data_IF_269772854373
#
_entry.id   IF_269772854373
#
_cell.length_a   1.000
_cell.length_b   1.000
_cell.length_c   1.000
_cell.angle_alpha   90.00
_cell.angle_beta   90.00
_cell.angle_gamma   90.00
#
_symmetry.space_group_name_H-M   'P 1'
#
loop_
_entity.id
_entity.type
_entity.pdbx_description
1 polymer ?
#
# COMPACT_ATOMS: atom_id res chain seq x y z
N UNK A 1 -24.36 1.93 2.65
CA UNK A 1 -23.93 1.39 3.95
C UNK A 1 -22.80 1.74 4.91
N UNK A 2 -23.26 0.88 5.81
CA UNK A 2 -21.94 0.83 6.87
C UNK A 2 -21.57 0.50 6.99
N UNK A 3 -20.07 0.13 7.13
CA UNK A 3 -18.89 -1.15 7.37
C UNK A 3 -18.12 -0.72 8.25
N UNK A 4 -17.24 -1.11 8.87
CA UNK A 4 -16.10 -1.48 9.49
C UNK A 4 -14.78 -1.32 8.57
N UNK A 5 -13.92 -0.48 8.90
CA UNK A 5 -12.76 -0.46 8.43
C UNK A 5 -11.66 -0.93 9.83
N UNK A 6 -10.39 -1.29 8.98
CA UNK A 6 -9.37 -1.77 9.86
C UNK A 6 -8.17 -1.33 9.04
N UNK A 7 -7.08 -0.38 9.84
CA UNK A 7 -5.57 0.21 9.23
C UNK A 7 -4.59 -0.76 10.15
N UNK A 8 -3.88 -1.39 9.66
CA UNK A 8 -3.04 -1.81 10.58
C UNK A 8 -2.05 -0.93 10.04
N UNK A 9 -0.68 -0.12 11.14
CA UNK A 9 0.41 0.18 10.74
C UNK A 9 1.71 -0.79 11.76
N UNK A 10 1.03 -1.81 12.33
CA UNK A 10 2.20 -2.65 13.21
C UNK A 10 3.39 -3.09 12.09
N UNK A 11 4.58 -3.22 12.80
CA UNK A 11 5.93 -3.30 11.69
C UNK A 11 5.48 -4.93 11.84
N UNK A 12 6.14 -5.25 10.09
CA UNK A 12 6.71 -6.60 9.75
C UNK A 12 7.95 -7.47 10.80
N UNK A 13 8.14 -8.57 10.19
CA UNK A 13 9.19 -8.78 10.90
C UNK A 13 10.26 -8.60 9.74
N UNK A 14 10.97 -7.41 9.51
CA UNK A 14 12.11 -6.99 8.61
C UNK A 14 12.88 -8.11 8.05
N UNK A 15 12.54 -8.13 6.94
CA UNK A 15 13.64 -9.31 6.40
C UNK A 15 13.65 -11.12 6.54
N UNK A 16 11.97 -10.82 6.79
CA UNK A 16 12.41 -12.46 7.59
C UNK A 16 10.72 -12.31 7.29
N UNK A 17 9.92 -13.23 5.87
CA UNK A 17 8.68 -13.39 5.22
C UNK A 17 8.22 -14.12 6.22
N UNK A 18 8.27 -15.38 6.30
CA UNK A 18 7.34 -16.48 7.01
C UNK A 18 6.99 -15.56 8.45
N UNK A 19 7.74 -15.40 9.26
CA UNK A 19 7.35 -14.00 9.94
C UNK A 19 6.35 -13.40 10.17
N UNK A 20 6.66 -12.44 8.84
CA UNK A 20 5.68 -11.42 8.24
C UNK A 20 4.46 -12.23 8.00
N UNK A 21 4.40 -13.19 7.27
CA UNK A 21 3.09 -13.76 6.87
C UNK A 21 2.39 -14.15 8.02
N UNK A 22 3.14 -14.75 9.18
CA UNK A 22 2.19 -15.42 10.84
C UNK A 22 2.24 -13.57 11.27
N UNK A 23 2.62 -12.89 11.44
CA UNK A 23 1.91 -11.31 11.73
C UNK A 23 0.52 -10.87 10.83
N UNK A 24 1.01 -11.05 9.82
CA UNK A 24 -0.57 -10.41 9.22
C UNK A 24 -1.89 -11.77 9.09
N UNK A 25 -1.47 -12.73 9.21
CA UNK A 25 -2.34 -13.65 9.52
C UNK A 25 -3.24 -13.21 10.70
N UNK A 26 -2.18 -13.22 11.80
CA UNK A 26 -2.59 -12.52 13.00
C UNK A 26 -3.44 -11.47 13.24
N UNK A 27 -3.50 -10.35 12.50
CA UNK A 27 -3.66 -9.02 12.38
C UNK A 27 -5.27 -9.35 11.80
N UNK A 28 -4.99 -9.85 10.57
CA UNK A 28 -6.05 -10.65 9.81
C UNK A 28 -7.85 -11.01 10.70
N UNK A 29 -6.87 -12.16 12.11
CA UNK A 29 -8.19 -12.69 13.15
C UNK A 29 -8.07 -11.35 13.98
N UNK A 30 -7.31 -10.61 13.94
CA UNK A 30 -7.55 -9.61 15.02
C UNK A 30 -8.66 -8.48 14.79
N UNK A 31 -8.52 -8.33 14.00
CA UNK A 31 -9.06 -7.25 12.63
C UNK A 31 -10.76 -8.02 12.47
N UNK A 32 -10.96 -8.95 12.24
CA UNK A 32 -11.71 -9.68 12.22
C UNK A 32 -12.96 -9.91 13.22
N UNK A 33 -12.04 -10.37 14.30
CA UNK A 33 -12.91 -10.41 15.70
C UNK A 33 -13.10 -8.95 16.05
N UNK A 34 -12.68 -8.05 15.64
CA UNK A 34 -13.01 -6.65 16.36
C UNK A 34 -14.39 -6.45 14.94
N UNK A 35 -14.77 -7.24 14.31
CA UNK A 35 -15.38 -7.01 13.46
C UNK A 35 -15.47 -5.97 11.83
N UNK A 36 -14.32 -5.86 12.03
CA UNK A 36 -13.62 -5.18 10.61
C UNK A 36 -14.18 -6.07 9.14
N UNK A 37 -14.29 -5.66 8.32
CA UNK A 37 -14.68 -6.10 6.81
C UNK A 37 -13.88 -5.33 6.20
N UNK A 38 -12.92 -4.66 6.12
CA UNK A 38 -11.73 -4.24 5.29
C UNK A 38 -10.70 -4.23 6.21
N UNK A 39 -9.84 -4.93 5.83
CA UNK A 39 -8.42 -4.19 6.56
C UNK A 39 -7.07 -4.27 5.42
N UNK A 40 -6.39 -2.64 5.92
CA UNK A 40 -5.53 -2.28 5.36
C UNK A 40 -3.59 -2.45 5.85
N UNK A 41 -3.29 -2.78 4.97
CA UNK A 41 -1.67 -3.33 5.35
C UNK A 41 -0.74 -1.85 4.80
N UNK A 42 0.45 -1.81 5.55
CA UNK A 42 1.32 -0.79 4.85
C UNK A 42 2.09 -0.94 3.66
N UNK A 43 2.68 0.09 3.00
CA UNK A 43 3.71 0.10 1.95
C UNK A 43 4.53 -1.05 2.38
N UNK A 44 4.62 -2.11 1.10
CA UNK A 44 5.89 -3.35 1.38
C UNK A 44 5.90 -3.83 2.76
N UNK A 45 4.68 -4.24 3.17
CA UNK A 45 4.41 -4.79 5.10
C UNK A 45 5.05 -6.26 4.62
N UNK A 46 4.94 -6.60 3.56
CA UNK A 46 6.15 -7.94 3.33
C UNK A 46 7.37 -7.86 2.45
N UNK A 47 8.13 -8.52 2.93
CA UNK A 47 8.77 -7.93 4.58
C UNK A 47 9.18 -7.06 5.66
N UNK A 48 9.11 -6.40 4.53
CA UNK A 48 9.15 -4.60 5.57
C UNK A 48 9.89 -3.85 4.17
N UNK A 49 9.66 -2.71 4.30
CA UNK A 49 10.35 -1.35 3.64
C UNK A 49 12.28 -1.75 3.51
N UNK A 50 12.57 -1.48 2.56
CA UNK A 50 13.91 -1.20 2.78
C UNK A 50 14.88 0.29 3.29
N UNK A 51 14.36 0.52 4.05
CA UNK A 51 14.75 1.74 4.84
C UNK A 51 16.63 2.07 4.86
N UNK A 52 17.14 1.14 4.82
CA UNK A 52 18.85 1.15 4.19
C UNK A 52 18.83 2.25 3.17
N UNK A 53 17.89 2.18 1.97
CA UNK A 53 18.63 3.03 0.85
C UNK A 53 18.61 4.12 1.37
N UNK A 54 17.91 5.02 2.18
CA UNK A 54 17.79 6.41 2.21
C UNK A 54 19.04 6.24 3.17
N UNK A 55 19.83 5.61 3.72
CA UNK A 55 20.77 5.81 4.38
C UNK A 55 22.50 5.41 3.98
N UNK A 56 22.40 3.89 3.02
CA UNK A 56 23.49 3.97 1.91
C UNK A 56 24.18 5.30 1.48
N UNK A 57 25.29 5.17 1.13
CA UNK A 57 26.11 6.04 -0.30
C UNK A 57 25.71 5.22 -1.40
N UNK A 58 25.34 5.92 -2.80
CA UNK A 58 25.05 5.23 -3.97
C UNK A 58 26.80 5.25 -3.83
N UNK A 59 27.12 4.13 -4.73
CA UNK A 59 28.63 3.81 -5.25
C UNK A 59 29.60 3.41 -3.92
N UNK A 60 29.57 4.05 -3.12
CA UNK A 60 30.54 3.88 -1.56
C UNK A 60 30.00 2.86 -0.76
N UNK A 61 28.87 1.97 -0.96
CA UNK A 61 27.92 1.02 -0.06
C UNK A 61 27.64 -0.23 -0.59
N UNK A 62 28.06 -0.03 -1.74
CA UNK A 62 27.48 -0.85 -2.94
C UNK A 62 27.49 -3.01 -2.26
N UNK A 63 28.84 -2.97 -1.52
CA UNK A 63 28.81 -4.36 -1.19
C UNK A 63 27.95 -4.09 -0.16
N UNK A 64 27.62 -3.77 1.02
CA UNK A 64 26.68 -3.61 1.77
C UNK A 64 25.70 -3.79 0.92
N UNK A 65 24.95 -2.96 0.35
CA UNK A 65 23.31 -2.86 -0.39
C UNK A 65 23.22 -4.04 -1.02
N UNK A 66 24.73 -4.86 -1.91
CA UNK A 66 24.29 -5.88 -2.37
C UNK A 66 24.02 -7.31 -1.64
N UNK A 67 24.93 -7.19 -0.24
CA UNK A 67 24.67 -8.27 0.71
C UNK A 67 22.31 -7.87 1.43
N UNK A 68 22.35 -6.63 1.64
CA UNK A 68 21.24 -6.11 2.16
C UNK A 68 19.78 -6.78 1.08
N UNK A 69 20.49 -6.78 -0.47
CA UNK A 69 19.44 -7.28 -1.53
C UNK A 69 19.24 -8.46 -1.39
N UNK A 70 20.21 -9.22 -1.43
CA UNK A 70 19.82 -10.89 -1.40
C UNK A 70 19.46 -11.70 -0.12
N UNK A 71 19.11 -10.72 1.04
CA UNK A 71 18.51 -11.07 1.71
C UNK A 71 16.94 -10.65 1.05
N UNK A 72 16.83 -9.30 0.70
CA UNK A 72 15.38 -8.55 0.46
C UNK A 72 14.87 -9.86 -0.31
N UNK A 73 15.67 -10.37 -1.47
CA UNK A 73 15.40 -10.99 -2.72
C UNK A 73 14.75 -12.30 -2.00
N UNK A 74 15.80 -13.02 -1.09
CA UNK A 74 15.28 -14.43 -0.77
C UNK A 74 14.05 -14.13 0.43
N UNK A 75 13.53 -12.84 0.64
CA UNK A 75 12.59 -12.90 1.28
C UNK A 75 11.47 -12.14 0.64
N UNK A 76 11.30 -11.76 -0.58
CA UNK A 76 10.50 -11.18 -1.41
C UNK A 76 9.35 -12.25 -1.66
N UNK A 77 7.77 -11.93 -2.18
CA UNK A 77 6.86 -12.56 -2.03
C UNK A 77 6.80 -13.33 -3.53
N UNK A 78 7.05 -14.49 -3.91
CA UNK A 78 6.34 -14.58 -4.99
C UNK A 78 4.97 -15.08 -5.46
N UNK A 79 3.86 -14.59 -6.08
CA UNK A 79 2.71 -14.38 -5.81
C UNK A 79 2.16 -15.68 -6.48
N UNK A 80 2.86 -16.04 -7.71
CA UNK A 80 2.99 -16.97 -8.51
C UNK A 80 3.27 -18.60 -8.47
N UNK A 81 4.00 -18.32 -7.10
CA UNK A 81 4.63 -19.33 -6.17
C UNK A 81 3.69 -19.61 -5.36
N UNK A 82 2.68 -19.16 -4.83
CA UNK A 82 1.98 -19.22 -3.45
C UNK A 82 2.30 -18.69 -2.42
N UNK A 83 3.10 -18.05 -2.34
CA UNK A 83 3.73 -17.08 -1.08
C UNK A 83 2.55 -16.54 -0.25
N UNK A 84 1.60 -16.11 -0.99
CA UNK A 84 0.34 -15.66 -0.29
C UNK A 84 -0.87 -16.27 0.20
N UNK A 85 -0.41 -17.12 -0.26
CA UNK A 85 -1.84 -18.14 0.04
C UNK A 85 -2.08 -18.45 1.46
N UNK A 86 -1.25 -18.37 2.54
CA UNK A 86 -1.50 -17.88 4.03
C UNK A 86 -2.34 -16.63 4.23
N UNK A 87 -2.36 -15.94 3.33
CA UNK A 87 -2.93 -14.53 3.74
C UNK A 87 -4.53 -14.68 3.13
N UNK A 88 -4.88 -15.01 1.88
CA UNK A 88 -5.75 -15.52 0.82
C UNK A 88 -6.50 -16.66 1.54
N UNK A 89 -5.78 -17.17 2.37
CA UNK A 89 -7.07 -18.37 3.30
C UNK A 89 -7.55 -17.72 4.48
N UNK A 90 -6.56 -17.00 5.16
CA UNK A 90 -7.41 -15.92 5.99
C UNK A 90 -7.98 -15.08 5.78
N UNK A 91 -7.99 -14.54 4.66
CA UNK A 91 -9.13 -13.50 4.56
C UNK A 91 -10.34 -14.35 4.02
N UNK A 92 -10.49 -15.81 3.20
CA UNK A 92 -11.27 -16.61 2.80
C UNK A 92 -12.53 -16.76 4.10
N UNK A 93 -11.30 -17.22 4.99
CA UNK A 93 -12.15 -18.06 6.51
C UNK A 93 -12.58 -16.87 7.12
N UNK A 94 -12.05 -15.60 7.51
CA UNK A 94 -12.42 -14.60 8.05
C UNK A 94 -13.57 -13.81 7.46
N UNK A 95 -13.84 -13.86 6.05
CA UNK A 95 -15.00 -13.02 5.20
C UNK A 95 -14.89 -11.95 4.96
N UNK A 96 -13.23 -11.69 4.85
CA UNK A 96 -12.89 -10.16 5.58
C UNK A 96 -11.91 -10.06 4.09
N UNK A 97 -11.71 -8.50 3.66
CA UNK A 97 -11.46 -7.62 2.62
C UNK A 97 -9.82 -7.33 2.63
N UNK A 98 -8.77 -7.93 2.15
CA UNK A 98 -7.55 -7.77 2.43
C UNK A 98 -7.03 -6.79 1.70
N UNK A 99 -5.76 -5.65 1.61
CA UNK A 99 -5.50 -4.63 1.24
C UNK A 99 -4.08 -4.81 1.85
N UNK A 100 -2.79 -5.21 0.76
CA UNK A 100 -1.27 -5.48 1.65
C UNK A 100 -0.45 -5.40 0.58
N UNK A 101 0.64 -4.20 1.14
CA UNK A 101 2.23 -4.46 0.55
C UNK A 101 2.62 -5.28 0.49
N UNK A 102 3.54 -5.37 -0.38
CA UNK A 102 4.72 -6.07 -0.31
C UNK A 102 6.08 -5.64 -1.28
N UNK A 103 6.99 -6.20 -1.25
CA UNK A 103 8.39 -6.71 -1.76
C UNK A 103 7.68 -7.67 -3.02
N UNK A 104 7.57 -7.53 -4.50
CA UNK A 104 6.87 -8.81 -4.71
C UNK A 104 8.10 -9.26 -5.76
N UNK A 105 9.17 -10.12 -5.90
CA UNK A 105 9.85 -10.83 -7.01
C UNK A 105 8.88 -11.72 -8.32
N UNK A 106 9.85 -11.22 -9.39
CA UNK A 106 9.12 -11.49 -10.49
C UNK A 106 9.65 -12.90 -11.13
N UNK A 107 9.48 -14.23 -10.54
CA UNK A 107 9.97 -15.21 -11.50
C UNK A 107 9.47 -15.73 -12.74
N UNK A 108 8.81 -14.63 -13.64
CA UNK A 108 8.47 -15.24 -14.72
C UNK A 108 9.12 -14.75 -15.69
N UNK A 109 10.57 -14.38 -15.50
CA UNK A 109 11.75 -14.01 -16.19
C UNK A 109 13.22 -14.52 -16.04
N UNK A 110 13.96 -13.52 -15.15
CA UNK A 110 14.56 -13.54 -14.56
C UNK A 110 14.97 -13.89 -12.94
N UNK A 111 13.43 -13.82 -12.58
CA UNK A 111 13.07 -14.19 -11.13
C UNK A 111 14.14 -13.48 -10.18
N UNK A 112 14.67 -12.50 -10.36
CA UNK A 112 15.81 -11.11 -9.74
C UNK A 112 15.06 -9.76 -9.87
N UNK A 113 14.21 -9.55 -10.46
CA UNK A 113 13.66 -7.93 -10.25
C UNK A 113 12.83 -8.39 -9.21
N UNK A 114 12.54 -6.83 -8.34
CA UNK A 114 11.41 -6.75 -7.28
C UNK A 114 10.94 -5.66 -7.68
N UNK A 115 9.30 -5.73 -7.47
CA UNK A 115 8.75 -4.81 -7.14
C UNK A 115 7.86 -4.25 -6.12
N UNK A 116 7.73 -2.81 -6.03
CA UNK A 116 6.78 -2.75 -4.65
C UNK A 116 5.22 -2.72 -5.30
N UNK A 117 4.44 -3.72 -5.21
CA UNK A 117 3.42 -3.88 -5.00
C UNK A 117 2.66 -4.01 -3.95
N UNK A 118 0.72 -3.93 -4.40
CA UNK A 118 -0.09 -3.75 -3.47
C UNK A 118 -1.12 -4.55 -3.83
N UNK A 119 -1.33 -5.53 -3.49
CA UNK A 119 -3.20 -6.33 -3.90
C UNK A 119 -4.73 -5.93 -2.85
N UNK A 120 -4.82 -6.23 -3.59
CA UNK A 120 -6.35 -6.26 -2.86
C UNK A 120 -7.38 -7.39 -3.07
N UNK A 121 -7.10 -8.41 -1.83
CA UNK A 121 -7.72 -9.76 -1.92
C UNK A 121 -9.22 -9.85 -1.36
N UNK A 122 -10.28 -10.66 -2.04
CA UNK A 122 -11.36 -10.62 -1.78
C UNK A 122 -11.57 -10.99 -0.54
N UNK A 123 -12.85 -11.16 0.23
CA UNK A 123 -13.59 -12.09 0.95
C UNK A 123 -13.71 -13.55 0.53
N UNK A 124 -13.41 -13.69 -0.32
CA UNK A 124 -13.40 -15.35 -1.07
C UNK A 124 -11.91 -16.30 -1.15
N UNK A 125 -10.93 -15.31 -0.94
CA UNK A 125 -9.44 -15.45 -1.00
C UNK A 125 -8.65 -14.84 -2.23
N UNK A 126 -9.88 -14.58 -3.62
CA UNK A 126 -9.50 -14.05 -4.24
C UNK A 126 -8.16 -12.69 -4.61
N UNK A 127 -7.01 -12.51 -5.67
CA UNK A 127 -6.82 -11.83 -6.31
C UNK A 127 -7.35 -11.03 -6.90
N UNK A 128 -8.19 -9.91 -6.10
CA UNK A 128 -8.61 -9.01 -7.30
C UNK A 128 -8.11 -7.82 -7.76
N UNK A 129 -6.92 -7.26 -7.69
CA UNK A 129 -6.24 -6.59 -8.56
C UNK A 129 -4.77 -6.55 -7.56
N UNK A 130 -3.87 -6.64 -8.56
CA UNK A 130 -2.38 -6.17 -8.68
C UNK A 130 -1.60 -5.26 -8.82
N UNK A 131 -1.40 -4.43 -8.02
CA UNK A 131 -0.70 -3.05 -9.33
C UNK A 131 0.77 -2.80 -8.60
N UNK A 132 1.46 -2.92 -9.39
CA UNK A 132 2.83 -2.37 -9.42
C UNK A 132 2.80 -0.95 -9.15
N UNK A 133 3.76 -0.60 -8.34
CA UNK A 133 4.19 1.39 -8.52
C UNK A 133 4.82 1.65 -9.70
N UNK A 134 4.19 2.26 -10.34
CA UNK A 134 4.76 3.07 -11.48
C UNK A 134 5.81 3.45 -11.92
N UNK A 135 6.12 3.99 -10.52
CA UNK A 135 7.64 4.84 -10.17
C UNK A 135 7.97 4.69 -9.09
N UNK A 136 9.22 4.10 -8.62
CA UNK A 136 10.09 4.15 -7.59
C UNK A 136 10.56 5.54 -7.33
N UNK A 137 10.45 6.00 -6.15
CA UNK A 137 10.70 7.36 -5.39
C UNK A 137 12.68 7.40 -5.45
N UNK A 138 13.23 8.17 -6.47
CA UNK A 138 14.51 8.36 -5.92
C UNK A 138 15.26 7.13 -5.47
N UNK A 139 15.76 6.97 -4.38
CA UNK A 139 16.84 6.20 -4.12
C UNK A 139 16.48 4.26 -4.31
N UNK A 140 14.68 4.38 -3.85
CA UNK A 140 13.99 3.39 -4.54
C UNK A 140 14.34 2.58 -5.89
N UNK A 141 14.96 3.15 -6.78
CA UNK A 141 14.47 3.02 -8.24
C UNK A 141 16.33 2.07 -8.39
N UNK A 142 17.38 2.14 -6.73
CA UNK A 142 17.97 0.87 -7.22
C UNK A 142 17.64 -0.36 -6.52
N UNK A 143 16.28 -0.40 -6.15
CA UNK A 143 15.53 -1.70 -5.61
C UNK A 143 14.68 -2.31 -6.31
N UNK A 144 13.65 -1.75 -6.79
CA UNK A 144 12.69 -1.99 -7.29
C UNK A 144 12.17 -1.64 -9.16
N UNK A 145 11.79 -2.38 -9.57
CA UNK A 145 11.46 -2.20 -11.22
C UNK A 145 9.92 -1.39 -11.56
N UNK A 146 9.94 -0.07 -12.57
CA UNK A 146 8.59 0.33 -12.66
C UNK A 146 7.57 -1.20 -12.91
N UNK A 147 6.32 -0.40 -12.44
CA UNK A 147 5.36 -1.12 -12.92
C UNK A 147 4.31 -0.57 -14.08
N UNK A 148 3.54 -1.09 -14.63
CA UNK A 148 2.59 -0.74 -15.75
C UNK A 148 1.13 0.04 -15.36
N UNK A 149 0.36 -0.09 -16.49
CA UNK A 149 -0.97 0.45 -15.48
C UNK A 149 -1.74 -0.42 -16.22
N UNK A 150 -1.52 -2.31 -16.27
CA UNK A 150 -2.21 -3.27 -15.99
C UNK A 150 -3.31 -2.93 -14.18
N UNK A 151 -2.76 -2.83 -13.23
CA UNK A 151 -3.27 -2.78 -12.20
C UNK A 151 -3.92 -1.15 -11.35
N UNK A 152 -3.97 -0.49 -12.74
CA UNK A 152 -4.67 0.90 -12.45
C UNK A 152 -6.12 0.99 -12.39
N UNK A 153 -6.65 -0.08 -11.45
CA UNK A 153 -8.18 -0.65 -11.24
C UNK A 153 -8.55 -0.11 -10.43
N UNK A 154 -10.25 0.11 -10.36
CA UNK A 154 -10.74 -0.11 -9.29
C UNK A 154 -11.88 -1.12 -9.48
N UNK A 155 -11.27 -2.42 -8.39
CA UNK A 155 -12.30 -3.42 -8.04
C UNK A 155 -13.77 -3.16 -7.00
N UNK A 156 -14.71 -4.05 -7.78
CA UNK A 156 -15.79 -3.98 -7.06
C UNK A 156 -15.84 -4.78 -5.78
N UNK A 157 -16.43 -4.49 -4.76
CA UNK A 157 -16.08 -5.30 -3.35
C UNK A 157 -17.73 -4.87 -2.93
N UNK A 158 -18.16 -6.21 -1.73
CA UNK A 158 -19.29 -6.00 -0.96
C UNK A 158 -18.87 -5.14 -0.04
N UNK A 159 -17.89 -4.44 0.22
CA UNK A 159 -17.78 -3.38 0.67
C UNK A 159 -17.52 -1.70 0.31
N UNK A 160 -17.58 -1.63 -0.93
CA UNK A 160 -17.68 -0.57 -2.00
C UNK A 160 -16.66 -0.78 -2.68
N UNK A 161 -16.36 -0.12 -3.65
CA UNK A 161 -15.50 0.44 -5.11
C UNK A 161 -13.94 0.71 -4.29
N UNK A 162 -12.95 -0.28 -4.21
CA UNK A 162 -11.75 0.01 -4.11
C UNK A 162 -10.34 0.28 -4.95
N UNK A 163 -9.93 1.67 -4.63
CA UNK A 163 -8.48 1.62 -5.82
C UNK A 163 -7.78 1.88 -4.99
N UNK A 164 -5.66 1.94 -5.19
CA UNK A 164 -4.89 1.96 -4.58
C UNK A 164 -4.19 2.45 -5.40
N UNK A 165 -3.20 3.36 -4.75
CA UNK A 165 -2.08 4.27 -5.53
C UNK A 165 -0.92 4.07 -4.18
N UNK A 166 0.59 4.02 -4.26
CA UNK A 166 1.38 3.50 -3.41
C UNK A 166 2.40 4.89 -3.12
N UNK A 167 1.93 5.27 -2.19
CA UNK A 167 3.22 6.10 -1.80
C UNK A 167 3.10 7.45 -2.67
N UNK A 168 4.52 7.98 -3.46
CA UNK A 168 4.13 9.38 -4.53
C UNK A 168 3.58 9.06 -5.65
N UNK A 169 2.89 7.88 -6.06
CA UNK A 169 2.27 7.74 -7.06
C UNK A 169 0.77 9.09 -6.52
N UNK A 170 0.45 9.45 -5.29
CA UNK A 170 -0.70 9.80 -4.90
C UNK A 170 -0.06 11.58 -5.56
N UNK A 171 0.89 11.60 -6.07
CA UNK A 171 1.32 13.04 -6.31
C UNK A 171 1.33 12.71 -7.77
N UNK A 172 0.93 11.91 -8.34
CA UNK A 172 0.52 12.24 -9.83
C UNK A 172 -0.93 12.25 -10.05
N UNK A 173 -1.32 13.15 -11.25
CA UNK A 173 -2.37 13.70 -11.38
C UNK A 173 -3.58 12.81 -12.20
N UNK A 174 -2.65 12.25 -13.01
CA UNK A 174 -3.07 11.28 -14.22
C UNK A 174 -3.55 9.63 -13.70
N UNK A 175 -2.63 9.20 -12.89
CA UNK A 175 -2.57 8.08 -11.92
C UNK A 175 -4.01 8.29 -10.98
N UNK A 176 -4.12 9.66 -10.34
CA UNK A 176 -5.36 9.76 -9.44
C UNK A 176 -6.65 9.89 -10.03
N UNK A 177 -6.74 10.72 -10.91
CA UNK A 177 -7.57 10.50 -12.19
C UNK A 177 -8.17 9.47 -12.80
N UNK A 178 -7.16 8.45 -13.27
CA UNK A 178 -7.16 6.97 -13.54
C UNK A 178 -8.28 6.28 -12.87
N UNK A 179 -8.23 6.47 -11.57
CA UNK A 179 -8.85 6.07 -10.27
C UNK A 179 -9.71 6.59 -10.43
N UNK A 180 -10.40 7.79 -10.64
CA UNK A 180 -11.92 8.49 -10.25
C UNK A 180 -12.59 8.07 -11.25
N UNK A 181 -12.03 7.99 -12.03
CA UNK A 181 -13.24 7.99 -13.58
C UNK A 181 -13.89 6.71 -13.46
N UNK A 182 -13.31 5.51 -12.59
CA UNK A 182 -13.93 4.19 -12.77
C UNK A 182 -14.62 3.96 -11.50
N UNK A 183 -15.38 5.41 -11.01
CA UNK A 183 -16.25 5.32 -9.53
C UNK A 183 -15.39 4.48 -8.38
N UNK A 184 -14.82 5.87 -8.06
CA UNK A 184 -13.92 5.30 -6.91
C UNK A 184 -15.13 5.47 -5.29
N UNK A 185 -14.70 4.41 -4.42
CA UNK A 185 -15.39 4.88 -3.41
C UNK A 185 -14.42 4.98 -2.22
N UNK A 186 -13.83 4.01 -2.12
CA UNK A 186 -12.36 3.80 -1.19
C UNK A 186 -11.34 3.91 -1.77
N UNK A 187 -10.35 5.14 -1.56
CA UNK A 187 -8.81 5.34 -1.81
C UNK A 187 -8.29 4.63 -0.93
N UNK A 188 -7.08 3.73 -1.44
CA UNK A 188 -6.06 3.18 -0.42
C UNK A 188 -4.67 4.08 -0.62
N UNK A 189 -3.97 4.53 0.28
CA UNK A 189 -2.78 5.21 0.08
C UNK A 189 -1.48 4.71 1.03
N UNK A 190 -1.07 3.39 0.52
CA UNK A 190 0.15 2.61 1.39
C UNK A 190 1.24 3.62 1.54
N UNK A 191 1.46 3.96 2.08
CA UNK A 191 2.70 4.64 2.22
C UNK A 191 4.64 4.12 3.12
N UNK A 192 5.02 4.96 2.83
CA UNK A 192 6.53 5.30 3.50
C UNK A 192 6.70 6.98 4.05
N UNK A 193 6.01 7.70 3.44
CA UNK A 193 5.73 9.12 3.80
C UNK A 193 5.10 9.28 5.03
N UNK A 194 5.05 10.09 5.65
CA UNK A 194 4.24 10.58 7.20
C UNK A 194 4.21 12.13 7.30
N UNK A 195 3.64 12.49 8.37
CA UNK A 195 3.78 13.98 9.20
C UNK A 195 2.63 15.00 8.40
N UNK A 196 2.70 16.06 8.32
CA UNK A 196 1.55 17.05 8.19
C UNK A 196 1.40 17.15 6.31
N UNK A 197 2.40 17.02 5.94
CA UNK A 197 2.88 17.23 4.17
C UNK A 197 2.03 16.08 3.79
N UNK A 198 2.43 15.22 4.25
CA UNK A 198 1.45 13.84 3.66
C UNK A 198 0.14 13.73 4.09
N UNK A 199 -0.31 14.13 5.09
CA UNK A 199 -1.65 14.61 5.73
C UNK A 199 -2.29 15.69 4.99
N UNK A 200 -1.97 16.88 4.40
CA UNK A 200 -2.48 17.63 3.58
C UNK A 200 -2.69 17.13 2.79
N UNK A 201 -2.25 16.44 1.51
CA UNK A 201 -1.83 15.50 0.33
C UNK A 201 -3.00 14.52 0.62
N UNK A 202 -3.52 14.02 1.18
CA UNK A 202 -4.32 12.72 1.59
C UNK A 202 -5.97 13.66 1.79
N UNK A 203 -5.66 14.56 2.68
CA UNK A 203 -7.20 15.42 2.82
C UNK A 203 -7.30 16.42 1.25
N UNK A 204 -6.30 16.81 0.76
CA UNK A 204 -6.74 17.33 -0.53
C UNK A 204 -7.22 15.96 -1.27
N UNK A 205 -6.37 14.71 -1.55
CA UNK A 205 -6.88 13.90 -2.44
C UNK A 205 -8.48 13.78 -2.30
N UNK A 206 -9.04 13.37 -1.08
CA UNK A 206 -10.49 13.16 -0.34
C UNK A 206 -11.24 14.01 -0.58
N UNK A 207 -10.84 15.40 -0.80
CA UNK A 207 -11.99 16.30 -1.85
C UNK A 207 -11.84 16.25 -2.77
N UNK A 208 -11.11 16.26 -3.60
CA UNK A 208 -10.84 16.51 -5.25
C UNK A 208 -11.38 14.86 -6.12
N UNK A 209 -11.59 13.85 -5.53
CA UNK A 209 -12.36 12.61 -5.86
C UNK A 209 -13.37 12.29 -5.43
N UNK A 210 -13.77 12.85 -4.16
CA UNK A 210 -14.75 12.84 -3.69
C UNK A 210 -15.34 11.33 -2.99
N UNK A 211 -14.00 10.96 -2.10
CA UNK A 211 -14.07 9.46 -1.96
C UNK A 211 -13.46 8.91 -0.49
N UNK A 212 -13.25 8.26 0.01
CA UNK A 212 -13.05 7.81 1.66
C UNK A 212 -11.49 7.00 1.02
N UNK A 213 -10.64 8.32 2.04
CA UNK A 213 -9.25 7.69 1.84
C UNK A 213 -8.81 7.45 2.86
N UNK A 214 -7.87 6.21 2.85
CA UNK A 214 -7.30 5.17 3.83
C UNK A 214 -5.61 5.32 3.57
N UNK A 215 -4.75 5.57 4.90
CA UNK A 215 -3.65 5.85 4.20
C UNK A 215 -2.97 5.49 5.60
N UNK A 216 -1.60 4.60 5.62
CA UNK A 216 -0.87 4.28 6.35
C UNK A 216 0.26 4.12 5.88
N UNK A 217 1.44 3.98 6.87
CA UNK A 217 2.66 3.56 6.76
C UNK A 217 2.93 2.83 7.90
N UNK A 218 3.61 2.06 7.90
CA UNK A 218 4.42 1.25 8.80
C UNK A 218 4.92 1.94 10.02
N UNK A 219 4.57 1.84 11.51
CA UNK A 219 5.15 2.17 12.63
C UNK A 219 6.20 1.56 13.40
N UNK A 220 7.51 1.98 12.82
CA UNK A 220 8.72 1.85 12.88
C UNK A 220 9.85 2.56 13.55
N UNK A 221 10.63 1.56 14.33
CA UNK A 221 11.71 2.35 15.71
C UNK A 221 12.81 0.95 15.09
N UNK A 222 14.23 1.43 15.66
CA UNK A 222 15.56 1.25 15.44
C UNK A 222 15.27 0.03 15.78
N UNK A 223 14.60 -0.05 17.11
CA UNK A 223 14.36 -1.87 18.04
C UNK A 223 13.66 -3.02 17.02
N UNK A 224 12.83 -2.33 15.96
CA UNK A 224 12.17 -3.42 15.23
C UNK A 224 13.24 -4.19 13.86
N UNK A 225 14.22 -3.20 13.80
CA UNK A 225 15.48 -4.28 12.90
C UNK A 225 15.76 -5.28 13.69
N UNK A 226 16.08 -6.30 13.07
CA UNK A 226 17.02 -7.30 13.02
C UNK A 226 17.94 -7.57 13.86
N UNK A 227 18.57 -8.24 15.06
CA UNK A 227 19.51 -8.20 15.70
C UNK A 227 20.66 -8.38 14.70
N UNK A 228 20.60 -9.05 13.99
CA UNK A 228 21.57 -9.92 12.76
C UNK A 228 21.83 -8.88 11.80
N UNK A 229 21.06 -7.61 11.46
CA UNK A 229 21.17 -6.59 10.13
C UNK A 229 22.43 -6.17 10.32
N UNK A 230 23.01 -6.22 9.04
CA UNK A 230 24.27 -6.08 8.31
C UNK A 230 24.44 -4.35 9.07
N UNK A 231 25.84 -3.93 9.60
CA UNK A 231 25.65 -2.73 10.16
C UNK A 231 24.93 -1.66 10.83
N UNK A 232 24.02 -2.51 11.44
CA UNK A 232 22.63 -2.35 12.50
C UNK A 232 22.87 -0.73 12.96
N UNK A 233 24.48 -1.20 13.68
CA UNK A 233 24.54 -0.10 15.11
C UNK A 233 25.09 1.22 14.44
N UNK A 234 25.30 1.01 13.33
CA UNK A 234 26.48 2.62 12.21
C UNK A 234 25.05 2.97 11.35
N UNK A 235 23.65 2.00 11.16
CA UNK A 235 23.06 2.83 10.13
C UNK A 235 21.18 3.40 11.43
N UNK A 236 21.35 2.48 11.89
CA UNK A 236 19.96 2.96 13.09
C UNK A 236 20.53 2.95 14.72
N UNK A 237 19.95 3.80 15.11
CA UNK A 237 19.46 4.35 16.62
C UNK A 237 18.95 3.52 17.06
N UNK A 238 18.63 2.88 18.42
CA UNK A 238 17.71 2.01 18.80
C UNK A 238 16.20 2.50 19.21
N UNK A 239 16.21 3.91 19.82
CA UNK A 239 15.46 4.32 19.64
C UNK A 239 14.65 5.24 19.50
N UNK A 240 15.43 5.31 18.33
CA UNK A 240 14.76 6.33 17.09
C UNK A 240 13.49 5.63 16.25
N UNK A 241 12.44 6.66 16.24
CA UNK A 241 10.87 6.36 15.16
C UNK A 241 12.21 6.13 13.36
N UNK A 242 12.29 5.34 13.03
CA UNK A 242 12.51 5.37 11.54
C UNK A 242 11.47 5.96 11.08
N UNK A 243 10.14 5.48 11.23
CA UNK A 243 8.78 5.81 11.01
C UNK A 243 7.48 6.00 11.56
N UNK A 244 6.93 7.05 12.19
CA UNK A 244 6.13 7.34 13.33
C UNK A 244 4.64 6.50 12.67
N UNK A 245 4.44 6.04 11.66
CA UNK A 245 2.78 5.19 10.50
C UNK A 245 2.42 6.58 10.33
N UNK A 246 1.64 7.56 11.25
CA UNK A 246 -0.05 8.41 10.71
C UNK A 246 -1.04 7.37 10.16
N UNK A 247 -0.83 6.52 10.42
CA UNK A 247 -2.30 5.60 10.27
C UNK A 247 -3.83 6.51 9.83
N UNK A 248 -4.55 6.96 9.27
CA UNK A 248 -5.26 7.95 9.01
C UNK A 248 -6.68 7.89 8.19
N UNK A 249 -7.51 7.76 8.66
CA UNK A 249 -9.12 7.93 7.86
C UNK A 249 -9.77 9.26 7.43
N UNK A 250 -9.96 9.84 5.93
CA UNK A 250 -10.13 10.69 5.56
C UNK A 250 -11.20 10.67 4.94
N UNK A 251 -12.66 12.01 5.37
CA UNK A 251 -14.09 11.76 4.89
C UNK A 251 -14.07 12.32 3.51
N UNK A 252 -14.65 11.99 2.87
CA UNK A 252 -15.33 12.14 1.40
C UNK A 252 -15.56 13.90 1.25
N UNK A 253 -15.12 14.60 1.00
CA UNK A 253 -15.10 16.10 0.60
C UNK A 253 -13.59 16.81 2.13
N UNK A 254 -13.12 16.10 2.39
CA UNK A 254 -11.85 16.42 3.54
C UNK A 254 -12.24 16.76 4.81
N UNK A 255 -11.12 16.89 5.24
CA UNK A 255 -11.08 16.61 6.92
C UNK A 255 -10.94 15.17 7.59
N UNK A 256 -10.13 14.92 8.27
CA UNK A 256 -9.93 13.63 9.21
C UNK A 256 -11.32 12.65 10.43
N UNK A 257 -11.37 11.71 9.55
CA UNK A 257 -12.27 10.89 10.39
C UNK A 257 -11.34 10.20 11.84
N UNK A 258 -10.78 9.63 11.62
CA UNK A 258 -9.75 9.22 12.75
C UNK A 258 -8.45 9.20 12.59
N UNK A 259 -7.65 8.48 13.44
CA UNK A 259 -6.20 8.93 13.32
C UNK A 259 -5.85 10.81 13.64
N UNK A 260 -4.90 10.84 13.00
CA UNK A 260 -3.69 10.06 12.85
C UNK A 260 -3.09 8.73 14.03
N UNK A 261 -2.97 7.92 13.98
CA UNK A 261 -1.90 7.07 14.87
C UNK A 261 -0.83 7.69 14.77
N UNK A 262 -0.18 8.44 15.49
CA UNK A 262 1.23 8.82 15.80
C UNK A 262 1.62 8.11 16.31
N UNK A 263 3.15 7.57 16.06
CA UNK A 263 4.34 6.76 17.05
C UNK A 263 3.50 5.45 17.93
N UNK A 264 2.21 4.68 17.20
CA UNK A 264 1.90 3.74 17.92
C UNK A 264 1.67 2.42 16.91
N UNK A 265 1.89 1.42 17.57
CA UNK A 265 1.99 0.42 16.56
C UNK A 265 1.00 -0.81 16.91
N UNK A 266 -0.18 -0.57 16.10
CA UNK A 266 -1.60 -1.00 16.86
C UNK A 266 -2.36 -0.83 15.65
N UNK A 267 -3.66 -1.07 15.48
CA UNK A 267 -4.94 -1.18 14.47
C UNK A 267 -5.81 0.02 14.56
N UNK A 268 -6.17 0.52 13.85
CA UNK A 268 -7.07 1.70 14.05
C UNK A 268 -8.54 1.19 13.24
N UNK A 269 -9.56 1.29 14.40
CA UNK A 269 -10.80 1.08 13.50
C UNK A 269 -11.21 2.04 13.34
N UNK A 270 -12.78 1.97 12.70
CA UNK A 270 -13.48 3.22 12.42
C UNK A 270 -14.76 2.41 11.70
N UNK A 271 -16.27 3.01 11.81
CA UNK A 271 -17.49 2.67 10.85
C UNK A 271 -17.33 4.06 10.29
N UNK A 272 -17.31 3.32 8.56
CA UNK A 272 -17.41 4.37 7.37
C UNK A 272 -18.89 4.18 6.67
N UNK A 273 -19.26 5.30 6.40
CA UNK A 273 -20.65 5.54 5.45
C UNK A 273 -19.95 5.20 3.81
N UNK A 274 -19.97 4.18 3.32
CA UNK A 274 -19.17 4.13 2.33
C UNK A 274 -20.04 5.30 0.91
N UNK A 275 -21.43 5.12 1.14
CA UNK A 275 -22.19 6.06 0.28
C UNK A 275 -21.76 7.81 0.51
N UNK A 276 -21.07 7.71 1.56
CA UNK A 276 -20.82 9.31 1.54
C UNK A 276 -20.23 10.01 0.95
N UNK A 277 -19.29 8.61 -0.27
CA UNK A 277 -18.68 9.14 -1.25
C UNK A 277 -19.08 9.82 -2.55
N UNK A 278 -20.27 8.96 -2.52
CA UNK A 278 -21.30 9.55 -3.88
C UNK A 278 -21.86 10.42 -3.62
N UNK A 279 -22.50 10.90 -2.19
CA UNK A 279 -23.27 12.42 -1.77
C UNK A 279 -22.02 13.32 -2.48
N UNK A 280 -20.68 12.84 -1.59
CA UNK A 280 -19.20 13.78 -1.85
C UNK A 280 -19.43 14.83 -2.99
N UNK A 281 -19.61 14.04 -4.23
CA UNK A 281 -19.29 14.44 -5.67
C UNK A 281 -20.09 15.64 -6.59
N UNK A 282 -21.60 15.05 -5.48
CA UNK A 282 -22.95 16.20 -5.93
C UNK A 282 -22.11 17.84 -6.13
N UNK A 283 -21.46 18.66 -5.46
CA UNK A 283 -20.99 19.69 -5.68
C UNK A 283 -19.81 19.30 -6.62
N UNK A 284 -18.99 18.78 -6.58
CA UNK A 284 -17.84 18.12 -7.65
C UNK A 284 -17.56 16.82 -7.85
N UNK A 285 -17.65 16.89 -8.44
CA UNK A 285 -17.11 15.25 -9.98
C UNK A 285 -16.06 15.86 -10.95
N UNK A 286 -15.10 15.26 -10.42
CA UNK A 286 -13.93 15.63 -11.65
C UNK A 286 -13.81 14.59 -12.85
N UNK A 287 -14.14 13.52 -12.79
CA UNK A 287 -14.68 12.84 -13.55
C UNK A 287 -15.81 12.69 -14.30
N UNK A 288 -16.83 13.33 -13.68
CA UNK A 288 -18.00 13.78 -14.03
C UNK A 288 -18.56 14.96 -14.55
N UNK A 289 -19.00 15.55 -13.85
CA UNK A 289 -19.92 16.71 -14.79
C UNK A 289 -19.24 18.23 -14.45
N UNK A 290 -17.74 17.73 -13.67
CA UNK A 290 -17.17 19.04 -13.64
C UNK A 290 -16.13 19.19 -14.68
N UNK A 291 -15.58 17.44 -15.52
CA UNK A 291 -14.76 17.63 -16.57
C UNK A 291 -15.16 18.22 -17.57
N UNK A 292 -14.28 18.05 -18.40
CA UNK A 292 -14.32 18.69 -19.91
C UNK A 292 -14.00 18.23 -20.85
N UNK A 293 -14.58 17.11 -21.36
CA UNK A 293 -14.16 16.01 -22.63
C UNK A 293 -13.95 16.61 -23.70
N UNK A 294 -14.64 17.83 -23.78
CA UNK A 294 -14.26 18.86 -25.56
C UNK A 294 -13.54 19.37 -25.49
N UNK A 295 -12.32 19.64 -24.12
CA UNK A 295 -11.48 20.20 -24.24
C UNK A 295 -10.06 19.55 -23.84
N UNK A 296 -10.40 18.43 -23.06
CA UNK A 296 -9.50 17.22 -22.53
C UNK A 296 -9.56 15.91 -22.73
N UNK A 297 -8.98 15.30 -22.93
CA UNK A 297 -9.27 13.93 -22.92
C UNK A 297 -7.95 13.03 -22.60
N UNK A 298 -8.07 12.43 -22.10
CA UNK A 298 -6.98 11.65 -21.30
C UNK A 298 -6.89 9.76 -21.93
N UNK A 299 -5.95 9.40 -22.20
CA UNK A 299 -6.14 8.01 -22.74
C UNK A 299 -5.06 6.77 -21.87
N UNK A 300 -5.63 5.51 -21.29
CA UNK A 300 -4.82 4.80 -20.46
C UNK A 300 -4.51 3.62 -21.14
N UNK A 301 -3.09 3.15 -21.59
CA UNK A 301 -2.90 1.63 -22.38
C UNK A 301 -2.66 0.85 -20.97
N UNK A 302 -3.47 0.07 -20.88
CA UNK A 302 -3.70 -1.20 -19.92
C UNK A 302 -3.17 -2.31 -19.97
N UNK A 303 -2.41 -2.61 -21.43
CA UNK A 303 -1.74 -3.52 -21.62
C UNK A 303 -0.85 -3.81 -21.04
N UNK A 304 -0.71 -5.41 -20.46
CA UNK A 304 0.67 -5.61 -19.91
C UNK A 304 1.95 -5.37 -20.88
N UNK A 305 2.96 -5.01 -20.40
CA UNK A 305 4.37 -4.86 -21.26
C UNK A 305 5.14 -5.90 -21.09
N UNK A 306 5.25 -7.48 -21.28
CA UNK A 306 6.37 -8.10 -21.26
C UNK A 306 7.31 -7.74 -22.09
N UNK A 307 8.33 -7.93 -21.68
CA UNK A 307 10.71 -7.20 -21.93
C UNK A 307 10.20 -8.60 -23.31
N UNK A 308 9.70 -9.52 -23.19
CA UNK A 308 9.59 -10.79 -23.96
C UNK A 308 8.14 -11.24 -24.69
N UNK A 309 7.70 -11.68 -25.95
CA UNK A 309 6.77 -12.64 -26.08
C UNK A 309 7.54 -13.91 -27.11
N UNK A 310 6.86 -14.73 -26.30
CA UNK A 310 7.59 -16.41 -27.09
C UNK A 310 6.56 -17.09 -28.49
#
# INVERSE_FOLDING_TARGET
>A
MSIQVAISQKPPALLNLPESLARAVSDIHEAAENGAQLLVFPETYLPGYPTWIWRLRPGGDMALGNQLHERLVANSVDIDGGDLDPICEAAARQQQLVVIGMNERDQRYSGSTLYNSVVVIGSDGEILNRHRKLMPTNPERMVWGAGDASGLQVVDTPVGRIGCLICWENYMPLARFALYAQNLDIYIAPTWDSGDVWLASMNHIAREGGCWVLSTATAMEGSDIPADFPSRETLFGDDEWINPGDAVIIKPFGGIHSGPLHQQKSILYADIEVEAARRARKPLDVAGHYNRPDLFSLNIDRQPKPPVEF
#
